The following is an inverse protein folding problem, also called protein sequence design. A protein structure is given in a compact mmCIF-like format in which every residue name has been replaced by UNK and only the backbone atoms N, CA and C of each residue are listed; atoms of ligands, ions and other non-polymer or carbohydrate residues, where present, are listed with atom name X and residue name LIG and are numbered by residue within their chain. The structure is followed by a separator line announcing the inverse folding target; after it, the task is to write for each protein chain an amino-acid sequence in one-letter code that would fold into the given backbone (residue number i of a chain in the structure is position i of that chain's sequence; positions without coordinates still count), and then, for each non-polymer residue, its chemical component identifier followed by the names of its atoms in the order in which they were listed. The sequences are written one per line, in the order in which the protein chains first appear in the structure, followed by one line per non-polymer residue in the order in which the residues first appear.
data_IF_130638238363
#
_entry.id   IF_130638238363
#
_cell.length_a   1.000
_cell.length_b   1.000
_cell.length_c   1.000
_cell.angle_alpha   90.00
_cell.angle_beta   90.00
_cell.angle_gamma   90.00
#
_symmetry.space_group_name_H-M   'P 1'
#
loop_
_entity.id
_entity.type
_entity.pdbx_description
1 polymer ?
#
# COMPACT_ATOMS: atom_id res chain seq x y z
N UNK A 1 12.72 1.57 -29.74
CA UNK A 1 12.95 2.39 -28.81
C UNK A 1 11.76 1.28 -27.37
N UNK A 2 12.43 1.31 -26.50
CA UNK A 2 11.39 0.52 -25.16
C UNK A 2 10.54 2.10 -25.09
N UNK A 3 9.27 2.12 -24.49
CA UNK A 3 8.39 2.88 -24.21
C UNK A 3 8.95 3.18 -22.61
N UNK A 4 8.45 4.28 -21.79
CA UNK A 4 8.73 4.73 -20.58
C UNK A 4 8.25 3.04 -19.53
N UNK A 5 6.93 2.97 -20.00
CA UNK A 5 6.39 1.71 -19.15
C UNK A 5 7.42 0.48 -19.45
N UNK A 6 7.90 -0.27 -20.68
CA UNK A 6 9.07 -1.36 -20.50
C UNK A 6 10.00 -1.07 -19.93
N UNK A 7 10.70 0.34 -19.87
CA UNK A 7 11.90 0.52 -18.72
C UNK A 7 11.75 0.46 -17.60
N UNK A 8 10.31 1.09 -17.02
CA UNK A 8 10.15 0.51 -15.49
C UNK A 8 9.92 -0.62 -15.45
N UNK A 9 9.02 -1.75 -16.39
CA UNK A 9 8.54 -3.02 -16.13
C UNK A 9 10.24 -3.88 -15.83
N UNK A 10 11.09 -3.46 -16.68
CA UNK A 10 12.21 -4.01 -16.80
C UNK A 10 13.43 -4.33 -15.14
N UNK A 11 12.97 -1.98 -14.87
CA UNK A 11 13.61 -2.06 -13.50
C UNK A 11 13.31 -2.76 -12.39
N UNK A 12 11.62 -3.13 -12.38
CA UNK A 12 11.11 -3.57 -11.15
C UNK A 12 11.36 -4.95 -11.33
N UNK A 13 11.62 -5.76 -12.64
CA UNK A 13 11.58 -7.01 -12.47
C UNK A 13 13.57 -7.20 -12.12
N UNK A 14 14.63 -6.48 -12.58
CA UNK A 14 15.70 -6.25 -12.11
C UNK A 14 15.96 -6.58 -10.62
N UNK A 15 14.88 -5.51 -10.23
CA UNK A 15 14.86 -5.36 -8.47
C UNK A 15 14.32 -6.48 -8.00
N UNK A 16 13.50 -6.91 -8.24
CA UNK A 16 12.76 -8.32 -8.15
C UNK A 16 13.62 -9.60 -7.53
N UNK A 17 14.46 -9.71 -8.94
CA UNK A 17 15.40 -10.75 -8.76
C UNK A 17 16.86 -10.21 -8.41
N UNK A 18 17.14 -9.38 -7.73
CA UNK A 18 17.99 -8.54 -6.68
C UNK A 18 17.37 -8.95 -5.47
N UNK A 19 16.38 -8.52 -4.77
CA UNK A 19 16.08 -8.99 -3.57
C UNK A 19 15.56 -10.25 -3.16
N UNK A 20 14.76 -10.67 -4.14
CA UNK A 20 14.23 -12.16 -3.34
C UNK A 20 14.58 -13.22 -4.56
N UNK A 21 14.65 -12.40 -5.84
CA UNK A 21 15.10 -13.85 -6.79
C UNK A 21 13.82 -14.88 -7.28
N UNK A 22 14.00 -15.77 -8.08
CA UNK A 22 16.16 -15.67 -8.30
C UNK A 22 15.62 -14.63 -9.88
N UNK A 23 16.99 -14.72 -10.24
CA UNK A 23 18.18 -14.29 -10.83
C UNK A 23 17.84 -15.00 -12.56
N UNK A 24 16.73 -14.84 -12.76
CA UNK A 24 16.00 -15.03 -14.45
C UNK A 24 15.98 -14.35 -15.27
N UNK A 25 16.60 -13.43 -15.86
CA UNK A 25 16.08 -12.46 -16.70
C UNK A 25 15.06 -12.97 -17.97
N UNK A 26 13.83 -13.20 -17.79
CA UNK A 26 12.82 -13.23 -18.69
C UNK A 26 12.44 -14.82 -18.59
N UNK A 27 12.48 -15.55 -17.79
CA UNK A 27 12.00 -16.45 -17.62
C UNK A 27 10.40 -16.43 -16.81
N UNK A 28 9.62 -17.08 -16.45
CA UNK A 28 8.63 -17.00 -15.57
C UNK A 28 9.06 -17.20 -14.58
N UNK A 29 8.43 -16.71 -13.71
CA UNK A 29 8.60 -16.57 -12.01
C UNK A 29 8.73 -18.16 -11.42
N UNK A 30 9.84 -18.34 -11.01
CA UNK A 30 9.51 -19.60 -9.81
C UNK A 30 9.83 -20.72 -10.71
N UNK A 31 9.72 -21.28 -11.93
CA UNK A 31 11.07 -21.70 -13.44
C UNK A 31 12.21 -21.71 -13.48
N UNK A 32 13.06 -20.83 -13.10
CA UNK A 32 14.13 -20.75 -13.77
C UNK A 32 15.04 -21.49 -12.53
N UNK A 33 16.29 -22.26 -13.24
CA UNK A 33 17.19 -23.24 -12.65
C UNK A 33 18.33 -21.49 -12.33
N UNK A 34 18.72 -21.80 -11.49
CA UNK A 34 20.02 -21.12 -11.09
C UNK A 34 21.10 -21.00 -9.93
N UNK A 35 22.28 -21.26 -9.78
CA UNK A 35 23.49 -21.16 -8.89
C UNK A 35 24.03 -20.15 -8.54
N UNK A 36 24.00 -19.88 -7.71
CA UNK A 36 24.38 -18.90 -6.53
C UNK A 36 25.96 -19.04 -6.08
N UNK A 37 27.20 -18.43 -6.35
CA UNK A 37 28.65 -18.57 -5.70
C UNK A 37 28.61 -18.50 -4.36
N UNK A 38 27.94 -17.83 -3.77
CA UNK A 38 27.60 -17.26 -2.22
C UNK A 38 26.26 -17.92 -1.37
N UNK A 39 25.99 -18.34 -0.34
CA UNK A 39 24.98 -19.00 0.55
C UNK A 39 23.89 -18.22 -0.06
N UNK A 40 22.44 -18.97 -0.27
CA UNK A 40 21.47 -17.89 -0.57
C UNK A 40 20.95 -16.51 0.41
N UNK A 41 20.99 -16.99 1.41
CA UNK A 41 20.60 -16.00 3.05
C UNK A 41 21.60 -14.54 2.62
N UNK A 42 22.69 -14.70 1.97
CA UNK A 42 23.90 -13.50 2.06
C UNK A 42 24.04 -13.17 0.34
N UNK A 43 22.72 -13.67 -0.24
CA UNK A 43 22.36 -13.27 -1.66
C UNK A 43 21.43 -12.36 -1.59
N UNK A 44 20.40 -12.73 -1.28
CA UNK A 44 19.12 -12.03 -1.07
C UNK A 44 18.56 -11.22 0.23
N UNK A 45 18.14 -10.48 0.14
CA UNK A 45 18.13 -9.76 1.50
C UNK A 45 16.15 -9.80 2.10
N UNK A 46 15.99 -10.90 1.17
CA UNK A 46 14.24 -10.48 1.51
C UNK A 46 13.80 -12.21 0.81
N UNK A 47 12.31 -12.47 1.07
CA UNK A 47 11.60 -13.61 0.46
C UNK A 47 12.21 -14.90 1.25
N UNK A 48 12.94 -15.18 2.75
CA UNK A 48 13.14 -16.46 3.34
C UNK A 48 12.87 -16.72 4.42
N UNK A 49 12.77 -18.04 4.75
CA UNK A 49 12.38 -18.37 6.11
C UNK A 49 13.40 -19.14 6.74
N UNK A 50 14.61 -18.47 7.90
CA UNK A 50 15.05 -19.54 8.58
C UNK A 50 14.56 -20.39 9.57
N UNK A 51 15.14 -21.74 9.57
CA UNK A 51 14.37 -22.14 10.82
C UNK A 51 14.12 -21.47 11.91
N UNK A 52 13.26 -22.05 12.85
CA UNK A 52 12.73 -21.02 14.07
C UNK A 52 14.00 -21.18 15.35
N UNK A 53 14.35 -22.22 15.33
CA UNK A 53 15.10 -22.55 16.26
C UNK A 53 17.13 -22.41 15.91
N UNK A 54 16.95 -21.61 14.75
CA UNK A 54 18.23 -21.37 14.04
C UNK A 54 18.45 -19.94 13.60
N UNK A 55 17.96 -18.46 14.05
CA UNK A 55 17.20 -17.29 13.93
C UNK A 55 18.41 -16.74 13.79
N UNK A 56 19.83 -16.76 14.35
CA UNK A 56 20.64 -15.53 14.61
C UNK A 56 21.59 -15.27 13.33
N UNK A 57 21.73 -14.26 12.72
CA UNK A 57 23.11 -13.89 11.86
C UNK A 57 24.38 -14.23 11.89
N UNK A 58 24.64 -15.20 11.15
CA UNK A 58 26.01 -15.26 11.58
C UNK A 58 27.27 -14.05 10.60
N UNK A 59 26.72 -13.27 10.04
CA UNK A 59 27.51 -12.23 9.48
C UNK A 59 28.13 -11.54 10.21
N UNK A 60 29.41 -11.02 10.34
CA UNK A 60 30.16 -10.09 11.07
C UNK A 60 30.36 -8.68 10.33
N UNK A 61 29.58 -8.69 9.12
CA UNK A 61 28.93 -7.31 8.82
C UNK A 61 27.48 -6.76 9.05
N UNK A 62 26.60 -7.52 9.44
CA UNK A 62 25.35 -7.16 9.92
C UNK A 62 25.32 -6.73 11.18
N UNK A 63 26.37 -6.17 11.92
CA UNK A 63 26.45 -5.83 12.96
C UNK A 63 26.84 -4.43 13.18
N UNK A 64 27.20 -3.71 11.55
CA UNK A 64 27.74 -2.50 11.28
C UNK A 64 26.41 -2.12 10.81
N UNK A 65 25.58 -1.31 11.42
CA UNK A 65 24.39 -0.70 11.50
C UNK A 65 25.35 0.76 10.81
N UNK A 66 24.69 1.41 9.80
CA UNK A 66 25.20 2.38 9.52
C UNK A 66 25.25 3.48 10.76
N UNK A 67 26.34 3.87 11.12
CA UNK A 67 26.83 4.63 12.04
C UNK A 67 26.56 5.96 11.34
N UNK A 68 25.24 6.98 11.62
CA UNK A 68 25.27 8.54 11.10
C UNK A 68 26.35 9.09 11.36
N UNK A 69 27.79 9.03 11.15
CA UNK A 69 28.55 10.10 11.02
C UNK A 69 28.05 11.51 11.04
N UNK A 70 27.52 12.20 11.86
CA UNK A 70 27.31 13.67 11.83
C UNK A 70 28.68 14.21 12.20
N UNK A 71 29.07 15.06 10.83
CA UNK A 71 30.57 15.83 11.26
C UNK A 71 29.42 17.03 11.59
N UNK A 72 29.22 17.02 13.04
CA UNK A 72 29.08 18.46 13.87
C UNK A 72 30.06 18.22 14.95
N UNK A 73 31.28 19.04 14.83
CA UNK A 73 32.43 19.30 15.70
C UNK A 73 31.43 20.36 16.54
N UNK A 74 31.20 19.59 18.12
CA UNK A 74 30.94 20.55 18.91
C UNK A 74 31.39 19.70 20.42
N UNK A 75 32.46 20.12 20.91
CA UNK A 75 32.90 19.97 22.16
C UNK A 75 32.24 19.80 23.21
N UNK A 76 32.26 18.80 24.12
CA UNK A 76 31.68 18.85 25.43
C UNK A 76 29.91 18.41 25.13
N UNK A 77 29.85 16.47 24.89
CA UNK A 77 29.34 15.63 25.18
C UNK A 77 29.26 14.05 25.65
N UNK A 78 28.47 13.85 26.67
CA UNK A 78 29.25 12.96 27.46
C UNK A 78 29.13 11.62 26.23
N UNK A 79 30.18 10.46 26.18
CA UNK A 79 29.81 9.35 24.78
C UNK A 79 28.22 9.08 25.26
N UNK A 80 27.62 9.32 24.28
CA UNK A 80 26.16 8.45 24.36
C UNK A 80 26.69 6.54 24.75
N UNK A 81 25.61 6.49 26.07
CA UNK A 81 25.57 5.08 26.38
C UNK A 81 25.24 4.45 25.29
N UNK A 82 26.18 3.37 25.19
CA UNK A 82 25.82 2.04 23.58
C UNK A 82 24.75 1.69 24.15
N UNK A 83 23.96 1.59 23.44
CA UNK A 83 22.82 0.93 23.48
C UNK A 83 23.17 -0.59 23.44
N UNK A 84 22.67 -1.48 23.78
CA UNK A 84 22.94 -2.93 23.27
C UNK A 84 22.68 -3.66 21.86
N UNK A 85 23.34 -3.78 21.31
CA UNK A 85 23.59 -4.46 20.26
C UNK A 85 22.65 -5.48 20.02
N UNK A 86 21.41 -5.44 19.66
CA UNK A 86 20.34 -6.16 19.25
C UNK A 86 21.05 -7.15 17.88
N UNK A 87 21.19 -8.32 18.33
CA UNK A 87 21.66 -9.15 17.47
C UNK A 87 20.25 -9.67 16.35
N UNK A 88 20.52 -9.28 14.94
CA UNK A 88 19.69 -9.15 13.93
C UNK A 88 19.32 -10.51 13.81
N UNK A 89 18.27 -10.67 13.94
CA UNK A 89 17.27 -12.30 13.69
C UNK A 89 16.77 -12.32 12.30
N UNK A 90 17.08 -13.10 11.78
CA UNK A 90 16.17 -13.94 10.49
C UNK A 90 14.64 -14.05 10.79
N UNK A 91 13.78 -13.67 9.55
CA UNK A 91 12.60 -13.97 10.07
C UNK A 91 12.27 -15.93 9.83
N UNK A 92 11.93 -16.14 10.70
CA UNK A 92 10.88 -17.73 10.71
C UNK A 92 9.83 -18.10 10.35
N UNK A 93 8.64 -17.33 10.27
CA UNK A 93 7.89 -17.09 10.02
C UNK A 93 7.36 -15.69 8.93
N UNK A 94 6.34 -16.00 8.35
CA UNK A 94 5.53 -14.74 7.61
C UNK A 94 4.17 -15.07 7.20
N UNK A 95 3.15 -14.47 7.06
CA UNK A 95 1.83 -14.46 7.44
C UNK A 95 0.86 -13.47 6.48
N UNK A 96 -0.46 -14.14 6.70
CA UNK A 96 -1.37 -12.53 6.87
C UNK A 96 -2.55 -12.79 7.73
N UNK A 97 -3.17 -11.66 8.18
CA UNK A 97 -4.44 -11.60 8.61
C UNK A 97 -5.55 -11.17 7.62
N UNK A 98 -6.74 -11.70 7.78
CA UNK A 98 -7.81 -11.83 6.70
C UNK A 98 -8.89 -11.57 8.13
N UNK A 99 -10.16 -11.05 7.42
CA UNK A 99 -11.95 -11.11 8.01
C UNK A 99 -12.65 -11.95 7.36
N UNK A 100 -13.03 -12.50 8.12
CA UNK A 100 -14.01 -13.71 7.58
C UNK A 100 -15.28 -13.40 7.84
N UNK A 101 -16.89 -13.43 6.92
CA UNK A 101 -17.60 -13.40 7.57
C UNK A 101 -18.01 -14.04 8.55
N UNK A 102 -19.58 -14.08 9.24
CA UNK A 102 -20.24 -14.51 9.71
C UNK A 102 -20.10 -16.02 9.75
N UNK A 103 -19.45 -17.03 10.43
CA UNK A 103 -20.02 -18.46 10.38
C UNK A 103 -21.48 -18.76 9.35
N UNK A 104 -21.10 -19.78 8.60
CA UNK A 104 -22.46 -20.46 7.61
C UNK A 104 -23.61 -21.53 8.60
N UNK A 105 -22.89 -21.87 9.99
CA UNK A 105 -23.41 -23.14 10.56
C UNK A 105 -22.85 -23.93 10.23
N UNK A 106 -22.27 -24.47 9.15
CA UNK A 106 -21.93 -25.60 8.64
C UNK A 106 -20.25 -25.63 8.54
N UNK A 107 -19.63 -26.97 8.84
CA UNK A 107 -18.03 -27.23 8.70
C UNK A 107 -17.50 -26.10 7.78
N UNK A 108 -16.61 -25.27 7.80
CA UNK A 108 -16.42 -24.31 6.92
C UNK A 108 -14.63 -24.90 7.01
N UNK A 109 -13.87 -24.92 5.67
CA UNK A 109 -12.29 -24.62 5.46
C UNK A 109 -11.56 -23.38 4.64
N UNK A 110 -10.59 -23.58 5.00
CA UNK A 110 -9.93 -22.38 4.11
C UNK A 110 -8.51 -23.04 3.14
N UNK A 111 -8.03 -23.15 1.90
CA UNK A 111 -7.53 -23.00 1.53
C UNK A 111 -5.78 -22.30 1.90
N UNK A 112 -4.89 -23.04 2.39
CA UNK A 112 -3.46 -22.22 2.22
C UNK A 112 -2.95 -22.98 1.37
N UNK A 113 -2.58 -22.00 0.09
CA UNK A 113 -1.53 -22.45 -0.70
C UNK A 113 0.29 -22.18 -0.53
N UNK A 114 1.19 -22.81 -0.28
CA UNK A 114 2.54 -22.28 0.02
C UNK A 114 3.41 -22.54 -1.25
N UNK A 115 4.13 -21.89 -1.95
CA UNK A 115 5.14 -22.24 -2.58
C UNK A 115 6.27 -21.61 -2.25
N UNK A 116 7.34 -22.12 -2.89
CA UNK A 116 8.99 -21.89 -2.40
C UNK A 116 9.79 -22.27 -3.25
N UNK A 117 11.19 -22.09 -2.65
CA UNK A 117 11.96 -22.80 -3.28
C UNK A 117 13.52 -23.09 -2.11
N UNK A 118 14.31 -24.29 -2.57
CA UNK A 118 15.17 -24.77 -1.60
C UNK A 118 16.47 -24.54 -2.24
N UNK A 119 17.75 -24.01 -1.73
CA UNK A 119 18.76 -24.17 -2.11
C UNK A 119 19.71 -25.70 -1.64
N UNK A 120 20.06 -26.59 -2.76
CA UNK A 120 21.09 -27.59 -2.35
C UNK A 120 22.81 -27.02 -2.86
N UNK A 121 23.83 -27.16 -1.68
CA UNK A 121 25.12 -26.59 -1.70
C UNK A 121 25.39 -27.66 -2.64
N UNK A 122 26.56 -27.49 -3.72
CA UNK A 122 27.14 -28.37 -4.45
C UNK A 122 28.58 -28.32 -4.61
N UNK A 123 29.66 -29.05 -5.12
CA UNK A 123 30.75 -28.63 -5.22
C UNK A 123 31.23 -28.97 -6.87
N UNK A 124 31.46 -28.00 -7.12
CA UNK A 124 31.88 -28.11 -8.65
C UNK A 124 33.13 -28.10 -9.18
N UNK A 125 33.93 -29.06 -9.93
CA UNK A 125 35.34 -29.00 -10.04
C UNK A 125 35.54 -28.01 -11.19
N UNK A 126 36.64 -27.69 -11.19
CA UNK A 126 37.37 -26.17 -11.71
C UNK A 126 38.36 -26.99 -12.44
N UNK A 127 38.63 -26.00 -13.42
CA UNK A 127 39.94 -26.31 -14.35
C UNK A 127 40.98 -26.89 -13.78
N UNK A 128 41.13 -26.01 -12.52
CA UNK A 128 42.15 -26.29 -11.61
C UNK A 128 42.14 -27.69 -10.63
N UNK A 129 42.67 -28.50 -10.61
CA UNK A 129 42.16 -29.85 -10.34
C UNK A 129 42.39 -29.67 -8.46
N UNK A 130 43.33 -28.24 -7.81
CA UNK A 130 43.27 -28.15 -6.36
C UNK A 130 42.30 -27.24 -5.62
N UNK A 131 41.07 -26.81 -7.17
CA UNK A 131 40.00 -25.26 -6.59
C UNK A 131 38.87 -26.53 -6.68
N UNK A 132 38.15 -26.70 -5.39
CA UNK A 132 36.53 -27.13 -5.45
C UNK A 132 35.57 -25.82 -5.34
N UNK A 133 34.86 -25.26 -6.01
CA UNK A 133 34.01 -24.09 -6.11
C UNK A 133 32.46 -24.81 -5.46
N UNK A 134 32.53 -23.98 -4.51
CA UNK A 134 30.88 -24.11 -3.74
C UNK A 134 30.02 -23.26 -4.54
N UNK A 135 28.81 -24.18 -5.11
CA UNK A 135 27.65 -22.95 -5.36
C UNK A 135 26.39 -23.67 -4.95
N UNK A 136 25.38 -22.73 -4.80
CA UNK A 136 23.99 -23.26 -4.40
C UNK A 136 23.19 -23.39 -5.97
N UNK A 137 22.74 -24.78 -5.51
CA UNK A 137 21.85 -25.01 -6.78
C UNK A 137 20.10 -24.48 -6.46
N UNK A 138 19.31 -24.11 -6.91
CA UNK A 138 17.82 -23.86 -6.74
C UNK A 138 17.48 -24.88 -7.27
N UNK A 139 16.38 -25.30 -6.39
CA UNK A 139 15.64 -26.37 -6.66
C UNK A 139 14.04 -26.02 -5.78
N UNK A 140 13.33 -25.61 -7.25
CA UNK A 140 11.67 -25.17 -7.11
C UNK A 140 10.58 -26.50 -6.27
N UNK A 141 9.88 -25.82 -5.35
CA UNK A 141 9.10 -27.04 -5.18
C UNK A 141 8.13 -26.47 -5.49
N UNK A 142 6.93 -27.88 -6.10
CA UNK A 142 5.49 -27.63 -6.42
C UNK A 142 5.14 -27.05 -5.64
N UNK A 143 3.63 -26.15 -6.12
CA UNK A 143 2.46 -25.35 -5.33
C UNK A 143 2.47 -26.86 -4.19
N UNK A 144 2.19 -26.80 -2.97
CA UNK A 144 1.98 -27.18 -1.87
C UNK A 144 0.22 -26.59 -1.34
N UNK A 145 -1.05 -27.07 -1.21
CA UNK A 145 -1.86 -26.35 -0.22
C UNK A 145 -2.48 -27.64 0.86
N UNK A 146 -2.87 -26.92 2.16
CA UNK A 146 -3.61 -27.48 2.90
C UNK A 146 -4.92 -27.20 3.53
N UNK A 147 -6.10 -27.67 3.71
CA UNK A 147 -7.31 -27.35 3.88
C UNK A 147 -7.15 -27.02 5.25
N UNK A 148 -7.61 -26.34 6.09
CA UNK A 148 -7.68 -25.69 7.50
C UNK A 148 -9.05 -25.59 7.49
N UNK A 149 -9.65 -26.54 8.88
CA UNK A 149 -11.09 -26.23 9.10
C UNK A 149 -10.64 -24.89 9.97
N UNK A 150 -11.81 -23.73 9.77
CA UNK A 150 -12.55 -22.67 10.34
C UNK A 150 -12.70 -22.92 11.70
N UNK A 151 -11.80 -23.42 12.50
CA UNK A 151 -11.75 -24.06 14.39
C UNK A 151 -11.08 -23.15 14.52
N UNK A 152 -11.24 -22.74 16.02
CA UNK A 152 -9.96 -21.63 16.36
C UNK A 152 -9.00 -22.54 17.05
N UNK A 153 -9.01 -24.26 17.31
CA UNK A 153 -7.87 -25.22 18.02
C UNK A 153 -7.33 -25.50 17.05
N UNK A 154 -8.17 -25.76 15.83
CA UNK A 154 -7.52 -26.45 14.44
C UNK A 154 -6.66 -25.48 13.92
N UNK A 155 -7.08 -24.23 13.99
CA UNK A 155 -6.01 -23.37 13.44
C UNK A 155 -4.93 -23.26 14.39
N UNK A 156 -4.90 -23.07 15.58
CA UNK A 156 -3.73 -23.09 16.40
C UNK A 156 -2.52 -24.23 16.70
N UNK A 157 -3.39 -25.24 16.43
CA UNK A 157 -2.36 -26.46 16.02
C UNK A 157 -1.43 -26.88 14.85
N UNK A 158 -2.62 -26.19 13.92
CA UNK A 158 -1.95 -26.47 12.42
C UNK A 158 -1.35 -27.53 11.69
N UNK A 159 -1.66 -27.54 10.46
CA UNK A 159 -1.59 -28.55 9.72
C UNK A 159 0.17 -28.49 9.21
N UNK A 160 0.87 -29.67 9.23
CA UNK A 160 2.10 -29.81 8.40
C UNK A 160 1.67 -29.45 7.05
N UNK A 161 2.56 -28.83 6.04
CA UNK A 161 2.80 -29.12 4.78
C UNK A 161 2.95 -30.03 4.41
N UNK A 162 2.20 -30.52 3.13
CA UNK A 162 1.99 -32.12 2.51
C UNK A 162 3.76 -32.12 1.88
N UNK A 163 4.71 -33.40 2.19
CA UNK A 163 5.88 -33.85 2.05
C UNK A 163 7.51 -32.60 1.95
N UNK A 164 6.83 -31.82 2.80
CA UNK A 164 7.36 -31.04 3.34
C UNK A 164 7.73 -30.61 4.84
N UNK A 165 8.93 -31.84 5.18
CA UNK A 165 9.23 -32.22 6.88
C UNK A 165 9.41 -30.72 7.59
N UNK A 166 8.71 -30.38 8.55
CA UNK A 166 9.27 -29.07 9.31
C UNK A 166 8.64 -27.61 8.90
N UNK A 167 7.73 -27.92 7.59
CA UNK A 167 6.88 -26.45 7.70
C UNK A 167 5.80 -26.56 7.94
N UNK A 168 5.20 -26.04 8.46
CA UNK A 168 3.56 -26.12 8.66
C UNK A 168 2.72 -24.79 8.82
N UNK A 169 1.54 -24.80 8.26
CA UNK A 169 0.66 -23.39 8.32
C UNK A 169 -0.02 -23.68 9.56
N UNK A 170 -0.17 -22.56 10.69
CA UNK A 170 -0.58 -22.44 11.73
C UNK A 170 -1.04 -20.94 11.98
N UNK A 171 -2.12 -20.76 13.12
CA UNK A 171 -2.45 -19.32 13.23
C UNK A 171 -3.55 -19.03 14.47
N UNK A 172 -4.13 -18.12 14.45
CA UNK A 172 -5.10 -17.67 15.33
C UNK A 172 -6.56 -17.52 14.39
N UNK A 173 -7.89 -17.89 14.97
CA UNK A 173 -9.16 -17.31 14.51
C UNK A 173 -9.85 -17.08 15.82
N UNK A 174 -9.99 -15.57 16.06
CA UNK A 174 -10.62 -14.98 16.89
C UNK A 174 -12.15 -14.30 16.38
N UNK A 175 -13.03 -13.63 17.41
CA UNK A 175 -14.11 -12.61 16.99
C UNK A 175 -13.39 -11.41 16.65
N UNK A 176 -14.17 -10.91 15.94
CA UNK A 176 -13.11 -9.24 15.01
C UNK A 176 -14.21 -8.54 15.18
N UNK A 177 -15.74 -8.35 16.73
CA UNK A 177 -16.52 -7.41 16.72
C UNK A 177 -15.89 -6.19 16.70
N UNK A 178 -16.32 -5.49 15.70
CA UNK A 178 -16.17 -3.41 15.70
C UNK A 178 -17.13 -2.82 14.98
N UNK A 179 -17.36 -1.53 15.28
CA UNK A 179 -18.26 -0.69 14.15
C UNK A 179 -18.30 -1.20 12.93
N UNK A 180 -19.09 -1.81 12.47
CA UNK A 180 -18.83 -2.12 10.50
C UNK A 180 -18.54 -3.53 10.25
N UNK A 181 -17.96 -4.13 11.11
CA UNK A 181 -17.59 -5.71 11.45
C UNK A 181 -18.18 -6.43 12.46
N UNK A 182 -19.71 -6.47 12.27
CA UNK A 182 -20.16 -7.07 13.08
C UNK A 182 -20.74 -8.44 13.40
N UNK A 183 -20.14 -9.27 13.78
CA UNK A 183 -20.29 -11.16 13.94
C UNK A 183 -19.08 -11.43 12.59
N UNK A 184 -17.91 -10.86 12.58
CA UNK A 184 -17.10 -10.94 11.68
C UNK A 184 -15.66 -11.74 12.52
N UNK A 185 -14.91 -12.33 11.63
CA UNK A 185 -14.11 -13.47 12.70
C UNK A 185 -12.68 -12.92 12.08
N UNK A 186 -11.57 -12.77 12.84
CA UNK A 186 -10.17 -12.51 12.84
C UNK A 186 -9.61 -13.83 12.07
N UNK A 187 -8.93 -13.70 11.52
CA UNK A 187 -8.22 -15.21 10.70
C UNK A 187 -6.89 -14.72 10.75
N UNK A 188 -6.07 -15.17 11.13
CA UNK A 188 -4.01 -14.69 11.05
C UNK A 188 -3.67 -15.79 10.32
N UNK A 189 -2.48 -16.39 9.86
CA UNK A 189 -2.38 -17.75 9.35
C UNK A 189 -1.04 -17.51 8.96
N UNK A 190 -0.35 -18.30 9.00
CA UNK A 190 1.55 -17.86 9.27
C UNK A 190 1.73 -19.09 8.39
N UNK A 191 3.13 -19.21 7.49
CA UNK A 191 3.67 -20.36 6.84
C UNK A 191 5.01 -20.05 8.40
N UNK A 192 5.21 -21.10 9.01
CA UNK A 192 6.48 -21.51 10.11
C UNK A 192 7.57 -22.38 9.48
N UNK A 193 8.86 -22.06 9.31
CA UNK A 193 9.69 -23.24 9.34
C UNK A 193 10.31 -23.78 10.46
N UNK A 194 10.02 -24.83 11.31
CA UNK A 194 10.15 -25.54 12.20
C UNK A 194 10.79 -26.47 11.80
N UNK A 195 12.21 -26.76 10.94
CA UNK A 195 13.38 -27.45 10.53
C UNK A 195 14.11 -27.46 11.80
N UNK A 196 14.72 -28.33 11.62
CA UNK A 196 15.72 -28.68 12.43
C UNK A 196 16.96 -27.85 11.93
N UNK A 197 17.53 -26.61 12.69
CA UNK A 197 18.91 -26.26 11.93
C UNK A 197 20.17 -27.33 11.48
N UNK A 198 20.78 -26.58 10.57
CA UNK A 198 21.72 -26.80 9.72
C UNK A 198 23.13 -27.50 10.17
N UNK A 199 23.81 -28.07 9.92
CA UNK A 199 25.12 -28.40 10.49
C UNK A 199 25.58 -26.70 9.71
N UNK A 200 27.20 -26.47 10.59
CA UNK A 200 27.90 -25.45 10.06
C UNK A 200 28.13 -25.39 8.61
N UNK A 201 27.59 -24.32 8.47
CA UNK A 201 28.18 -24.25 6.48
C UNK A 201 27.18 -24.65 5.79
N UNK A 202 25.82 -25.45 6.24
CA UNK A 202 24.91 -25.89 5.65
C UNK A 202 23.52 -25.39 6.28
N UNK A 203 23.43 -24.54 6.80
CA UNK A 203 22.53 -23.52 7.17
C UNK A 203 21.42 -23.15 6.46
N UNK A 204 22.03 -22.79 5.51
CA UNK A 204 21.00 -22.09 4.41
C UNK A 204 20.55 -23.47 3.32
N UNK A 205 20.76 -24.81 3.68
CA UNK A 205 20.17 -25.94 2.94
C UNK A 205 18.80 -26.01 3.58
N UNK A 206 18.55 -25.55 5.05
CA UNK A 206 17.48 -25.62 6.02
C UNK A 206 16.28 -24.29 5.89
N UNK A 207 16.81 -23.30 5.03
CA UNK A 207 15.70 -22.40 5.16
C UNK A 207 14.84 -22.77 3.39
N UNK A 208 13.88 -21.74 3.45
CA UNK A 208 12.69 -22.11 2.45
C UNK A 208 13.00 -20.51 1.58
N UNK A 209 12.98 -20.56 0.56
CA UNK A 209 12.96 -19.03 -0.16
C UNK A 209 11.99 -18.84 -1.67
N UNK A 210 12.10 -17.79 -1.60
CA UNK A 210 10.65 -17.36 -2.57
C UNK A 210 9.39 -17.77 -2.54
N UNK A 211 9.44 -17.41 -1.15
CA UNK A 211 8.14 -18.38 -0.01
C UNK A 211 6.71 -17.07 -0.74
N UNK A 212 5.77 -17.49 -0.78
CA UNK A 212 4.58 -17.38 -1.09
C UNK A 212 3.14 -17.77 0.03
N UNK A 213 2.12 -17.34 0.40
CA UNK A 213 1.04 -17.66 1.00
C UNK A 213 0.04 -17.11 0.30
N UNK A 214 -0.73 -18.11 -0.53
CA UNK A 214 -2.19 -17.84 -0.64
C UNK A 214 -3.15 -18.07 0.08
N UNK A 215 -3.94 -17.52 0.11
CA UNK A 215 -5.02 -17.70 1.04
C UNK A 215 -6.56 -17.96 -0.22
N UNK A 216 -7.46 -19.19 -0.35
CA UNK A 216 -8.05 -19.06 -1.09
C UNK A 216 -9.52 -19.45 -0.18
N UNK A 217 -10.49 -18.73 0.45
CA UNK A 217 -12.24 -18.75 0.92
C UNK A 217 -13.05 -18.59 0.06
N UNK A 218 -14.05 -19.42 -0.23
CA UNK A 218 -15.07 -19.84 -1.45
C UNK A 218 -16.18 -18.75 -1.21
N UNK A 219 -16.70 -18.53 0.13
CA UNK A 219 -17.46 -17.72 0.95
C UNK A 219 -16.91 -15.82 0.19
N UNK A 220 -15.64 -15.76 0.30
CA UNK A 220 -14.65 -14.37 -0.05
C UNK A 220 -14.47 -13.81 1.63
N UNK A 221 -14.15 -12.78 1.67
CA UNK A 221 -13.21 -12.15 2.86
C UNK A 221 -14.00 -10.74 3.02
N UNK A 222 -14.31 -10.09 4.38
CA UNK A 222 -14.75 -8.97 4.49
C UNK A 222 -13.88 -8.02 4.57
N UNK A 223 -13.81 -6.65 3.90
CA UNK A 223 -12.85 -5.72 3.64
C UNK A 223 -13.06 -4.89 5.36
N UNK A 224 -11.70 -4.92 5.88
CA UNK A 224 -11.89 -3.82 6.79
C UNK A 224 -12.14 -2.71 6.85
N UNK A 225 -13.09 -1.45 6.95
CA UNK A 225 -13.38 -0.32 7.03
C UNK A 225 -12.68 0.86 7.48
N UNK A 226 -11.65 1.62 6.73
CA UNK A 226 -11.12 2.57 7.29
C UNK A 226 -12.14 3.45 8.02
N UNK A 227 -12.04 3.58 9.60
CA UNK A 227 -12.23 4.50 10.30
C UNK A 227 -11.37 5.07 11.35
N UNK A 228 -10.28 5.22 10.79
CA UNK A 228 -9.24 5.81 11.93
C UNK A 228 -9.26 7.46 12.63
N UNK A 229 -9.81 7.79 10.69
CA UNK A 229 -9.79 9.86 11.44
C UNK A 229 -11.15 9.95 11.52
N UNK A 230 -12.68 8.78 11.80
CA UNK A 230 -14.04 9.37 11.86
C UNK A 230 -13.89 9.97 13.41
N UNK A 231 -13.21 9.61 14.01
CA UNK A 231 -12.87 10.50 15.30
C UNK A 231 -11.62 10.70 16.17
N UNK A 232 -11.05 11.75 14.83
CA UNK A 232 -9.88 12.99 15.14
C UNK A 232 -10.41 13.81 15.48
N UNK A 233 -9.58 14.71 16.32
CA UNK A 233 -9.75 15.49 17.26
C UNK A 233 -8.99 16.57 15.70
N UNK A 234 -8.35 16.26 14.79
CA UNK A 234 -7.91 17.15 14.21
C UNK A 234 -8.83 17.07 12.91
N UNK A 235 -9.31 18.53 12.41
CA UNK A 235 -10.15 18.52 11.31
C UNK A 235 -10.00 17.86 9.77
N UNK A 236 -8.23 18.05 9.56
CA UNK A 236 -7.71 17.59 8.75
C UNK A 236 -7.75 15.97 8.21
N UNK A 237 -7.72 15.25 9.29
CA UNK A 237 -7.92 13.73 9.89
C UNK A 237 -9.26 13.39 9.48
N UNK A 238 -10.27 13.79 9.96
CA UNK A 238 -11.92 13.81 9.98
C UNK A 238 -11.96 14.00 8.24
N UNK A 239 -11.37 14.85 7.82
CA UNK A 239 -11.77 15.15 6.36
C UNK A 239 -11.04 14.25 5.19
N UNK A 240 -9.74 14.09 5.67
CA UNK A 240 -8.97 12.58 4.84
C UNK A 240 -10.05 11.09 5.37
N UNK A 241 -10.41 11.08 6.10
CA UNK A 241 -11.75 9.87 6.45
C UNK A 241 -12.90 9.51 5.79
N UNK A 242 -13.41 10.91 5.70
CA UNK A 242 -14.64 11.07 4.48
C UNK A 242 -13.93 11.23 3.12
N UNK A 243 -12.96 11.33 2.88
CA UNK A 243 -12.38 11.24 1.70
C UNK A 243 -12.19 9.89 0.72
N UNK A 244 -11.55 8.93 2.28
CA UNK A 244 -10.77 8.14 1.94
C UNK A 244 -12.34 6.83 2.74
N UNK A 245 -13.47 6.94 2.50
CA UNK A 245 -14.45 6.04 3.46
C UNK A 245 -14.68 4.94 2.47
N UNK A 246 -14.74 5.06 1.11
CA UNK A 246 -14.66 3.63 0.14
C UNK A 246 -13.40 3.05 0.20
N UNK A 247 -12.16 3.30 0.51
CA UNK A 247 -10.99 2.54 0.57
C UNK A 247 -11.45 1.51 1.81
N UNK A 248 -11.21 0.39 1.83
CA UNK A 248 -10.97 -0.63 2.65
C UNK A 248 -9.71 -1.88 2.71
N UNK A 249 -9.37 -1.90 3.52
CA UNK A 249 -8.43 -3.35 4.07
C UNK A 249 -8.71 -4.57 3.81
N UNK A 250 -8.20 -5.38 2.71
CA UNK A 250 -8.57 -6.94 2.40
C UNK A 250 -7.98 -7.53 3.29
N UNK A 251 -6.74 -7.32 3.73
CA UNK A 251 -5.69 -8.18 4.87
C UNK A 251 -4.80 -6.98 5.11
N UNK A 252 -3.51 -8.08 6.21
CA UNK A 252 -2.43 -6.88 6.96
C UNK A 252 -1.79 -8.40 6.30
N UNK A 253 -0.86 -7.55 6.20
CA UNK A 253 0.88 -8.68 6.03
C UNK A 253 1.47 -8.96 7.13
N UNK A 254 2.06 -10.18 7.92
CA UNK A 254 3.17 -9.94 9.09
C UNK A 254 4.09 -10.44 8.42
N UNK A 255 5.65 -9.44 8.47
CA UNK A 255 6.52 -9.63 8.02
C UNK A 255 6.79 -10.13 6.31
N UNK A 256 5.76 -9.67 5.44
CA UNK A 256 5.20 -9.18 3.64
C UNK A 256 4.40 -8.76 3.67
N UNK A 257 4.00 -7.98 2.80
CA UNK A 257 3.16 -7.56 1.77
C UNK A 257 1.69 -8.20 1.39
N UNK A 258 0.31 -7.58 1.17
CA UNK A 258 -0.08 -8.23 0.73
C UNK A 258 -0.82 -7.86 -0.66
N UNK A 259 -1.54 -8.54 -1.22
CA UNK A 259 -2.12 -8.23 -2.27
C UNK A 259 -3.28 -9.18 -2.60
N UNK A 260 -4.25 -8.59 -3.38
CA UNK A 260 -5.78 -9.03 -4.24
C UNK A 260 -5.61 -9.03 -5.66
N UNK A 261 -5.18 -10.80 -6.06
CA UNK A 261 -5.42 -10.97 -7.67
C UNK A 261 -6.06 -9.86 -8.46
N UNK A 262 -6.01 -9.54 -9.52
CA UNK A 262 -6.60 -8.42 -10.53
C UNK A 262 -8.28 -9.67 -10.72
N UNK A 263 -9.29 -9.53 -10.97
CA UNK A 263 -10.10 -9.61 -12.08
C UNK A 263 -11.34 -10.14 -11.11
N UNK A 264 -11.34 -10.83 -9.88
CA UNK A 264 -12.02 -10.84 -8.70
C UNK A 264 -13.35 -10.12 -8.70
N UNK A 265 -14.70 -10.72 -9.03
CA UNK A 265 -15.79 -9.86 -8.44
C UNK A 265 -15.85 -9.43 -7.24
N UNK A 266 -15.69 -10.53 -6.06
CA UNK A 266 -15.33 -10.35 -4.78
C UNK A 266 -14.17 -10.84 -4.12
N UNK A 267 -13.63 -10.73 -3.34
CA UNK A 267 -12.12 -10.68 -3.06
C UNK A 267 -12.27 -12.55 -1.90
N UNK A 268 -11.90 -13.48 -3.12
CA UNK A 268 -11.95 -14.35 -2.62
C UNK A 268 -10.17 -15.34 -2.43
N UNK A 269 -9.82 -14.71 -3.00
CA UNK A 269 -8.13 -14.84 -3.39
C UNK A 269 -7.28 -13.76 -2.68
N UNK A 270 -6.22 -13.92 -1.84
CA UNK A 270 -5.13 -12.86 -1.24
C UNK A 270 -4.11 -13.64 -1.36
N UNK A 271 -3.16 -13.28 -1.61
CA UNK A 271 -1.85 -13.58 -1.62
C UNK A 271 -0.66 -12.54 -1.15
N UNK A 272 0.23 -13.31 -0.47
CA UNK A 272 1.30 -12.32 0.06
C UNK A 272 2.08 -11.95 -0.88
N UNK A 273 2.92 -10.91 -0.67
CA UNK A 273 3.55 -10.13 -1.56
C UNK A 273 5.42 -9.51 -1.37
N UNK A 274 6.26 -9.70 -1.63
CA UNK A 274 7.63 -9.12 -1.03
C UNK A 274 7.77 -7.74 -1.61
N UNK A 275 7.49 -7.76 -2.92
CA UNK A 275 7.79 -6.18 -3.51
C UNK A 275 6.10 -5.86 -4.13
N UNK A 276 5.06 -5.03 -3.25
CA UNK A 276 3.99 -4.60 -3.58
C UNK A 276 3.91 -3.58 -4.49
N UNK A 277 3.07 -3.69 -5.55
CA UNK A 277 3.34 -2.95 -6.49
C UNK A 277 1.43 -2.53 -6.86
N UNK A 278 1.61 -0.85 -6.61
CA UNK A 278 0.49 0.10 -7.38
C UNK A 278 0.46 0.94 -8.32
N UNK A 279 -0.20 1.00 -9.38
CA UNK A 279 -0.19 2.09 -10.19
C UNK A 279 -1.17 3.44 -9.95
N UNK A 280 -0.40 4.57 -9.85
CA UNK A 280 -1.23 5.55 -9.37
C UNK A 280 -1.91 5.75 -10.73
N UNK A 281 -2.54 6.42 -10.62
CA UNK A 281 -3.49 6.75 -11.96
C UNK A 281 -3.36 7.91 -12.12
N UNK A 282 -3.05 8.86 -13.24
CA UNK A 282 -2.51 9.86 -14.05
C UNK A 282 -3.92 10.89 -13.73
N UNK A 283 -4.04 11.97 -12.78
CA UNK A 283 -5.10 12.87 -13.00
C UNK A 283 -5.39 13.36 -13.94
N UNK A 284 -6.61 12.79 -14.51
CA UNK A 284 -7.07 13.50 -16.00
C UNK A 284 -8.14 14.86 -15.56
N UNK A 285 -7.52 16.05 -15.97
CA UNK A 285 -8.56 17.30 -16.18
C UNK A 285 -9.92 17.12 -16.71
N UNK A 286 -10.45 17.03 -16.05
CA UNK A 286 -12.30 17.18 -16.72
C UNK A 286 -12.25 18.22 -17.69
N UNK A 287 -12.73 18.29 -18.93
CA UNK A 287 -13.09 19.32 -19.67
C UNK A 287 -13.93 19.48 -20.07
N UNK A 288 -14.41 20.47 -19.44
CA UNK A 288 -15.90 21.42 -19.37
C UNK A 288 -16.06 21.82 -20.52
N UNK A 289 -16.61 22.00 -21.89
CA UNK A 289 -16.51 23.14 -23.39
C UNK A 289 -17.33 24.10 -22.93
N UNK A 290 -18.13 24.51 -21.73
CA UNK A 290 -18.17 25.81 -21.84
C UNK A 290 -17.60 26.77 -20.85
N UNK A 291 -16.68 26.30 -20.35
CA UNK A 291 -15.82 27.18 -19.40
C UNK A 291 -14.46 27.77 -20.01
N UNK A 292 -14.48 28.99 -20.02
CA UNK A 292 -12.89 29.85 -20.77
C UNK A 292 -12.02 29.36 -19.72
N UNK A 293 -11.19 28.67 -20.09
CA UNK A 293 -9.99 28.37 -19.17
C UNK A 293 -8.75 28.95 -19.73
N UNK A 294 -8.67 29.37 -20.77
CA UNK A 294 -7.59 30.05 -20.92
C UNK A 294 -7.39 31.17 -20.82
N UNK A 295 -5.83 31.89 -20.39
CA UNK A 295 -5.94 33.07 -19.52
C UNK A 295 -5.56 34.55 -20.78
N UNK A 296 -5.65 33.92 -22.16
CA UNK A 296 -5.54 34.57 -23.33
C UNK A 296 -7.06 34.93 -23.66
N UNK A 297 -8.11 34.10 -23.06
CA UNK A 297 -9.40 34.72 -23.46
C UNK A 297 -10.10 35.54 -22.50
N UNK A 298 -9.66 35.15 -21.12
CA UNK A 298 -9.90 36.21 -19.73
C UNK A 298 -9.09 37.27 -20.26
N UNK A 299 -7.74 37.50 -20.52
CA UNK A 299 -7.74 38.75 -20.56
C UNK A 299 -7.98 39.41 -21.42
N UNK A 300 -8.50 38.73 -22.85
CA UNK A 300 -9.14 39.96 -24.21
C UNK A 300 -10.78 40.59 -23.20
N UNK A 301 -11.47 39.22 -22.77
CA UNK A 301 -12.25 39.72 -22.02
C UNK A 301 -12.59 40.93 -21.08
N UNK A 302 -11.26 41.26 -20.48
CA UNK A 302 -11.20 41.66 -19.28
C UNK A 302 -10.47 43.07 -19.61
N UNK A 303 -9.32 43.13 -20.81
CA UNK A 303 -9.07 44.47 -21.56
C UNK A 303 -10.28 45.15 -22.45
N UNK A 304 -11.06 44.64 -22.90
CA UNK A 304 -12.49 45.09 -23.49
C UNK A 304 -13.47 45.69 -22.60
N UNK A 305 -13.57 45.09 -21.45
CA UNK A 305 -14.43 46.10 -20.31
C UNK A 305 -14.05 46.71 -19.90
N UNK A 306 -12.36 47.38 -20.00
CA UNK A 306 -11.79 48.61 -19.32
C UNK A 306 -12.06 49.14 -20.36
N UNK A 307 -11.95 49.02 -21.87
CA UNK A 307 -12.15 50.01 -22.93
C UNK A 307 -13.32 50.20 -23.16
N UNK A 308 -14.35 49.48 -22.88
CA UNK A 308 -16.10 49.84 -22.43
C UNK A 308 -16.28 50.70 -21.52
N UNK A 309 -15.72 50.68 -20.61
CA UNK A 309 -15.99 51.24 -19.21
C UNK A 309 -16.79 50.86 -18.40
N UNK A 310 -17.18 49.60 -18.77
CA UNK A 310 -18.10 48.26 -17.96
C UNK A 310 -17.15 47.84 -17.03
N UNK A 311 -16.21 47.93 -16.58
CA UNK A 311 -15.47 47.21 -15.79
C UNK A 311 -14.21 48.83 -14.61
N UNK A 312 -14.43 48.15 -13.74
CA UNK A 312 -13.06 49.24 -12.97
C UNK A 312 -12.14 48.47 -12.62
N UNK A 313 -10.74 49.29 -12.59
CA UNK A 313 -9.57 48.20 -12.13
C UNK A 313 -9.54 47.60 -10.72
N UNK A 314 -9.71 46.30 -10.75
CA UNK A 314 -9.49 45.48 -10.10
C UNK A 314 -11.02 44.91 -9.54
N UNK A 315 -11.81 44.90 -10.76
CA UNK A 315 -13.36 44.04 -10.73
C UNK A 315 -13.25 43.46 -11.77
N UNK A 316 -13.77 42.28 -11.73
CA UNK A 316 -14.19 41.55 -13.32
C UNK A 316 -14.99 42.27 -13.90
N UNK A 317 -15.24 42.32 -15.14
CA UNK A 317 -16.53 43.09 -16.08
C UNK A 317 -17.10 41.54 -16.23
N UNK A 318 -18.57 42.31 -16.42
CA UNK A 318 -19.54 40.88 -16.17
C UNK A 318 -19.40 40.16 -17.45
N UNK A 319 -18.37 40.50 -18.30
CA UNK A 319 -17.62 39.28 -19.75
C UNK A 319 -17.41 37.92 -18.85
N UNK A 320 -16.30 38.61 -18.22
CA UNK A 320 -14.95 38.02 -17.37
C UNK A 320 -16.05 36.65 -16.56
N UNK A 321 -17.06 37.74 -15.67
CA UNK A 321 -18.05 36.78 -14.86
C UNK A 321 -18.81 35.72 -15.60
N UNK A 322 -19.37 36.08 -16.64
CA UNK A 322 -20.53 35.75 -17.69
C UNK A 322 -19.51 34.71 -18.35
N UNK A 323 -18.08 34.35 -18.52
CA UNK A 323 -17.21 33.12 -19.16
C UNK A 323 -16.79 31.97 -18.00
N UNK A 324 -16.56 32.19 -16.56
CA UNK A 324 -15.97 31.64 -15.42
C UNK A 324 -17.75 31.36 -15.02
N UNK A 325 -18.75 31.83 -15.23
CA UNK A 325 -20.23 31.33 -14.44
C UNK A 325 -20.31 29.91 -14.55
N UNK A 326 -19.95 29.11 -15.97
CA UNK A 326 -20.47 27.46 -16.19
C UNK A 326 -19.51 26.65 -15.04
N UNK A 327 -18.19 27.42 -15.00
CA UNK A 327 -17.54 26.45 -13.80
C UNK A 327 -18.44 26.72 -12.44
N UNK A 328 -18.52 27.65 -11.84
CA UNK A 328 -19.31 28.21 -10.49
C UNK A 328 -20.52 27.20 -10.56
N UNK A 329 -21.43 27.30 -11.69
CA UNK A 329 -22.33 26.59 -11.81
C UNK A 329 -22.43 24.46 -11.55
N UNK A 330 -21.14 24.54 -12.36
CA UNK A 330 -20.33 23.08 -12.07
C UNK A 330 -19.89 22.68 -10.78
N UNK A 331 -19.34 23.82 -9.85
CA UNK A 331 -18.66 23.08 -8.62
C UNK A 331 -20.26 23.16 -7.79
N UNK A 332 -21.12 24.17 -8.08
CA UNK A 332 -22.32 23.87 -7.34
C UNK A 332 -23.15 22.51 -7.37
N UNK A 333 -23.60 22.54 -8.44
CA UNK A 333 -23.85 21.19 -9.07
C UNK A 333 -23.10 19.78 -8.17
N UNK A 334 -21.67 19.78 -8.67
CA UNK A 334 -21.24 19.02 -7.82
C UNK A 334 -21.44 18.89 -6.15
N UNK A 335 -20.93 20.02 -5.80
CA UNK A 335 -21.57 19.99 -4.37
C UNK A 335 -23.10 19.70 -3.89
N UNK A 336 -23.79 19.56 -4.75
CA UNK A 336 -24.81 19.38 -4.52
C UNK A 336 -25.30 17.64 -4.43
N UNK A 337 -24.51 17.08 -5.52
CA UNK A 337 -24.05 15.69 -5.50
C UNK A 337 -23.70 15.18 -4.19
N UNK A 338 -22.72 16.05 -3.62
CA UNK A 338 -21.82 15.67 -2.59
C UNK A 338 -21.94 15.57 -1.13
N UNK A 339 -23.67 16.38 -1.40
CA UNK A 339 -24.29 16.41 -0.18
C UNK A 339 -25.37 15.18 0.45
N UNK A 340 -25.48 14.44 -1.18
CA UNK A 340 -26.42 13.93 -1.17
C UNK A 340 -25.95 12.55 -0.74
N UNK A 341 -24.41 11.97 -0.98
CA UNK A 341 -24.11 11.19 -0.99
C UNK A 341 -24.57 10.49 0.68
N UNK A 342 -24.59 9.28 0.50
CA UNK A 342 -24.86 8.12 1.59
C UNK A 342 -23.79 7.77 2.41
N UNK A 343 -24.33 8.49 3.73
CA UNK A 343 -22.72 8.19 4.52
C UNK A 343 -23.13 6.59 5.59
N UNK A 344 -22.17 5.91 6.30
CA UNK A 344 -22.63 5.33 6.89
C UNK A 344 -22.65 5.36 8.51
N UNK A 345 -21.82 6.79 8.89
CA UNK A 345 -21.55 7.05 10.38
C UNK A 345 -22.39 8.65 10.24
N UNK A 346 -22.94 8.78 11.39
CA UNK A 346 -23.67 10.27 12.05
C UNK A 346 -21.69 11.15 11.86
N UNK A 347 -20.71 10.81 12.19
CA UNK A 347 -19.93 11.13 12.21
C UNK A 347 -19.48 12.24 11.15
N UNK A 348 -19.37 11.28 10.25
CA UNK A 348 -19.31 11.46 8.39
C UNK A 348 -20.15 12.49 8.06
N UNK A 349 -21.51 12.24 8.23
CA UNK A 349 -22.22 13.30 7.96
C UNK A 349 -22.20 14.43 8.66
N UNK A 350 -21.89 14.85 9.95
CA UNK A 350 -21.10 16.07 10.30
C UNK A 350 -20.04 16.79 9.58
N UNK A 351 -19.30 15.56 9.70
CA UNK A 351 -17.64 16.19 8.69
C UNK A 351 -18.56 17.05 7.21
N UNK A 352 -19.04 16.22 6.60
CA UNK A 352 -19.59 16.41 5.41
C UNK A 352 -20.47 17.68 5.67
N UNK A 353 -21.50 18.06 6.66
CA UNK A 353 -22.13 19.14 6.59
C UNK A 353 -21.12 20.57 6.71
N UNK A 354 -20.46 20.08 7.55
CA UNK A 354 -19.26 21.22 7.52
C UNK A 354 -18.78 21.62 6.39
N UNK A 355 -17.91 20.34 5.23
CA UNK A 355 -17.29 20.75 4.44
C UNK A 355 -18.35 21.57 3.43
N UNK A 356 -20.06 21.56 2.87
CA UNK A 356 -20.28 21.39 2.12
C UNK A 356 -20.98 23.32 2.69
N UNK A 357 -21.42 23.17 3.97
CA UNK A 357 -21.43 24.98 4.77
C UNK A 357 -20.53 25.61 4.75
N UNK A 358 -19.01 25.00 4.47
CA UNK A 358 -18.27 26.29 4.29
C UNK A 358 -17.62 26.60 2.57
N UNK A 359 -18.16 25.52 1.83
CA UNK A 359 -18.35 25.76 0.63
C UNK A 359 -19.63 26.65 0.09
N UNK A 360 -20.59 26.64 0.52
CA UNK A 360 -21.94 27.33 -0.08
C UNK A 360 -21.64 28.54 -0.48
N UNK A 361 -21.27 29.54 0.70
CA UNK A 361 -20.88 30.86 0.84
C UNK A 361 -19.63 31.11 0.40
N UNK A 362 -18.89 30.52 -0.02
CA UNK A 362 -17.76 30.91 -0.98
C UNK A 362 -18.16 30.78 -2.53
N UNK A 363 -18.81 29.69 -3.30
CA UNK A 363 -19.04 29.68 -4.41
C UNK A 363 -20.39 30.84 -4.52
N UNK A 364 -21.03 31.17 -3.77
CA UNK A 364 -22.14 32.14 -3.40
C UNK A 364 -21.72 33.69 -3.45
N UNK A 365 -20.55 33.32 -3.15
CA UNK A 365 -19.51 35.10 -2.76
C UNK A 365 -18.39 35.13 -3.99
N UNK A 366 -18.21 33.99 -4.58
CA UNK A 366 -17.58 34.06 -6.02
C UNK A 366 -18.27 34.78 -7.09
N UNK A 367 -20.24 34.26 -7.01
CA UNK A 367 -21.00 34.60 -8.14
C UNK A 367 -21.32 36.23 -7.76
N UNK A 368 -21.74 36.92 -6.81
CA UNK A 368 -21.54 37.69 -5.97
C UNK A 368 -20.89 38.89 -5.54
N UNK A 369 -19.82 39.13 -6.41
CA UNK A 369 -18.76 40.21 -5.73
C UNK A 369 -19.29 41.59 -6.74
N UNK A 370 -20.15 42.54 -5.94
CA UNK A 370 -20.20 44.02 -6.49
C UNK A 370 -19.28 44.81 -5.54
N UNK A 371 -18.80 44.70 -4.61
CA UNK A 371 -17.45 45.52 -3.43
C UNK A 371 -16.35 45.69 -2.82
N UNK A 372 -15.27 46.04 -3.18
CA UNK A 372 -14.46 45.97 -2.36
C UNK A 372 -14.13 46.86 -0.76
N UNK A 373 -14.54 46.13 0.11
CA UNK A 373 -13.69 46.41 1.31
C UNK A 373 -12.49 45.54 1.97
N UNK A 374 -11.34 46.16 2.45
CA UNK A 374 -10.12 45.65 2.56
C UNK A 374 -10.60 44.48 3.39
N UNK A 375 -11.70 44.21 3.85
CA UNK A 375 -11.73 43.24 5.11
C UNK A 375 -12.10 42.01 3.41
N UNK A 376 -12.40 41.81 2.84
CA UNK A 376 -12.74 41.38 1.54
C UNK A 376 -11.39 40.48 0.45
N UNK A 377 -10.44 41.05 0.55
CA UNK A 377 -9.04 41.20 0.12
C UNK A 377 -8.41 40.14 0.87
N UNK A 378 -8.66 40.57 2.71
CA UNK A 378 -7.56 39.90 3.36
C UNK A 378 -8.73 38.07 3.56
N UNK A 379 -9.95 37.94 2.90
CA UNK A 379 -11.13 36.70 2.87
C UNK A 379 -11.01 36.27 1.49
N UNK A 380 -10.49 36.97 0.68
CA UNK A 380 -10.07 36.28 -0.74
C UNK A 380 -8.51 35.95 -0.72
N UNK A 381 -7.77 36.45 0.00
CA UNK A 381 -6.34 36.09 0.27
C UNK A 381 -6.19 35.15 1.18
N UNK A 382 -6.94 34.87 2.31
CA UNK A 382 -7.39 34.01 3.20
C UNK A 382 -7.96 32.80 2.27
N UNK A 383 -8.74 32.22 1.60
CA UNK A 383 -8.96 31.59 1.32
C UNK A 383 -8.26 31.02 -0.39
N UNK A 384 -7.48 32.15 -0.93
CA UNK A 384 -6.54 31.20 -2.18
C UNK A 384 -5.50 30.78 -0.50
N UNK A 385 -4.89 31.20 0.07
CA UNK A 385 -3.53 30.70 0.76
C UNK A 385 -4.43 29.38 1.08
N UNK A 386 -6.02 29.23 1.65
CA UNK A 386 -6.15 27.70 1.47
C UNK A 386 -6.35 26.72 0.87
N UNK A 387 -6.86 27.16 -0.38
CA UNK A 387 -6.74 26.31 -1.55
C UNK A 387 -5.40 26.10 -1.91
N UNK A 388 -4.45 26.55 -1.87
CA UNK A 388 -3.16 26.59 -2.24
C UNK A 388 -2.24 26.53 -1.40
N UNK A 389 -2.60 25.74 -0.20
CA UNK A 389 -1.76 25.35 0.82
C UNK A 389 -1.48 23.96 0.13
N UNK A 390 0.41 23.67 -0.41
CA UNK A 390 0.36 22.63 -0.18
C UNK A 390 0.04 21.06 0.32
N UNK A 391 -0.76 21.24 1.46
CA UNK A 391 -1.53 20.35 2.18
C UNK A 391 -2.89 19.89 1.98
N UNK A 392 -3.31 20.67 1.28
CA UNK A 392 -4.66 20.55 0.64
C UNK A 392 -4.67 20.54 -0.70
N UNK A 393 -4.38 19.26 -1.16
CA UNK A 393 -4.42 18.57 -2.49
C UNK A 393 -5.56 19.58 -3.55
N UNK A 394 -4.75 20.09 -4.55
CA UNK A 394 -5.07 21.05 -5.97
C UNK A 394 -6.93 20.38 -5.90
N UNK A 395 -7.75 21.41 -5.90
CA UNK A 395 -9.41 20.84 -6.37
C UNK A 395 -9.93 19.86 -7.30
N UNK A 396 -8.52 19.34 -8.34
CA UNK A 396 -8.62 18.98 -9.31
C UNK A 396 -8.73 17.10 -8.82
N UNK A 397 -7.83 16.57 -7.66
CA UNK A 397 -7.97 15.66 -6.39
C UNK A 397 -9.09 15.26 -5.93
N UNK A 398 -10.40 16.45 -5.99
CA UNK A 398 -11.61 15.81 -4.95
C UNK A 398 -12.52 15.63 -5.91
N UNK A 399 -12.04 15.64 -7.17
CA UNK A 399 -12.85 15.57 -8.19
C UNK A 399 -13.04 14.01 -8.30
N UNK A 400 -11.56 12.98 -7.80
CA UNK A 400 -11.65 11.84 -8.79
C UNK A 400 -12.04 10.62 -7.90
N UNK A 401 -13.06 11.18 -6.66
CA UNK A 401 -13.63 9.80 -5.58
C UNK A 401 -15.19 9.55 -5.86
N UNK A 402 -15.44 10.63 -6.62
CA UNK A 402 -17.13 9.77 -7.22
C UNK A 402 -17.02 9.31 -8.05
N UNK A 403 -16.92 7.63 -7.96
CA UNK A 403 -17.20 6.60 -8.71
C UNK A 403 -18.67 6.15 -7.94
N UNK A 404 -19.09 6.52 -9.02
CA UNK A 404 -20.70 5.73 -8.89
C UNK A 404 -20.36 4.22 -8.79
N UNK A 405 -21.38 2.87 -8.35
CA UNK A 405 -20.96 1.89 -8.23
C UNK A 405 -20.56 1.43 -9.73
#
# INVERSE_FOLDING_TARGET
MPSSTDVRAGLVAALEADLVGPFAPGAPAGAAEELLPLPPSRWYLTGFLAPQADRETHDPTADDEFTQAGEDDDEESSPPELEPKQKNHFPASMGLSVLLPRPSGEPETIRATVTFAEYVREEQKTDEPRKRKVVWRRVPQPPRSVELPLDARAVEEGLPLPDTPGIQVCGKLEPADAPGLSGTRALSLFVVNRRQPGERGQQDARFIFQIELELHYARGFVPRPNRQGESASDPDDRVADLQFRAHSEWAVGHGVAVEAPDGQRSVTTLRTTWIPRHEVRRVKTRKDGPVVTRMEGLAKLAAQALEDGTAAEGRPGAAVAAALQPLVDAYAAWIGDQANIPLDSPRREETRKLLVIKQVPQVVSALSIPDPSSEVRERVQGAWDVLNVPTLGHPAELAFFSTRP
#
